data_IF_064691392114
#
_entry.id   IF_064691392114
#
_cell.length_a   1.000
_cell.length_b   1.000
_cell.length_c   1.000
_cell.angle_alpha   90.00
_cell.angle_beta   90.00
_cell.angle_gamma   90.00
#
_symmetry.space_group_name_H-M   'P 1'
#
loop_
_entity.id
_entity.type
_entity.pdbx_description
1 polymer ?
#
# COMPACT_ATOMS: atom_id res chain seq x y z
N UNK A 1 12.44 -36.22 18.50
CA UNK A 1 12.87 -36.50 17.40
C UNK A 1 12.73 -34.99 16.73
N UNK A 2 13.23 -33.70 16.90
CA UNK A 2 12.92 -32.52 17.04
C UNK A 2 13.93 -31.74 15.87
N UNK A 3 13.05 -32.96 14.30
CA UNK A 3 13.16 -32.07 13.51
C UNK A 3 13.09 -30.71 12.62
N UNK A 4 13.91 -30.18 12.58
CA UNK A 4 13.76 -28.74 12.15
C UNK A 4 13.75 -27.77 12.51
N UNK A 5 13.71 -27.53 14.09
CA UNK A 5 14.05 -26.61 15.25
C UNK A 5 14.17 -24.84 14.20
N UNK A 6 12.95 -23.90 14.52
CA UNK A 6 13.09 -22.67 13.70
C UNK A 6 14.04 -22.33 12.76
N UNK A 7 15.55 -22.68 13.21
CA UNK A 7 17.07 -22.48 12.27
C UNK A 7 16.59 -22.58 10.58
N UNK A 8 16.10 -23.98 10.97
CA UNK A 8 15.68 -24.05 9.46
C UNK A 8 14.95 -23.45 8.11
N UNK A 9 13.87 -22.73 9.14
CA UNK A 9 13.14 -22.18 8.67
C UNK A 9 13.75 -20.45 8.18
N UNK A 10 14.56 -20.47 8.99
CA UNK A 10 15.53 -18.95 8.92
C UNK A 10 16.71 -19.20 7.61
N UNK A 11 17.09 -20.38 7.14
CA UNK A 11 17.87 -20.76 5.99
C UNK A 11 17.30 -20.60 4.99
N UNK A 12 15.95 -21.60 5.18
CA UNK A 12 15.18 -21.33 4.28
C UNK A 12 14.41 -19.99 3.42
N UNK A 13 13.96 -18.94 4.37
CA UNK A 13 14.08 -17.61 3.75
C UNK A 13 14.71 -17.04 3.47
N UNK A 14 16.43 -17.02 3.81
CA UNK A 14 17.50 -16.72 3.47
C UNK A 14 17.68 -17.06 1.65
N UNK A 15 17.29 -18.72 1.89
CA UNK A 15 17.77 -18.63 0.09
C UNK A 15 17.16 -18.83 -0.81
N UNK A 16 15.22 -18.74 -0.55
CA UNK A 16 14.17 -17.96 -1.07
C UNK A 16 14.76 -16.57 -1.49
N UNK A 17 14.93 -15.67 -0.64
CA UNK A 17 15.45 -14.56 -0.76
C UNK A 17 16.80 -13.98 -2.08
N UNK A 18 17.63 -15.22 -1.74
CA UNK A 18 18.27 -14.95 -2.88
C UNK A 18 18.18 -15.57 -4.25
N UNK A 19 17.47 -16.67 -4.17
CA UNK A 19 16.99 -17.15 -5.56
C UNK A 19 15.63 -16.50 -6.27
N UNK A 20 14.96 -16.41 -5.52
CA UNK A 20 13.85 -15.27 -6.05
C UNK A 20 14.36 -13.52 -6.73
N UNK A 21 15.25 -13.10 -5.76
CA UNK A 21 15.55 -11.41 -5.33
C UNK A 21 14.61 -10.81 -4.60
N UNK A 22 14.80 -10.05 -4.52
CA UNK A 22 13.78 -8.54 -3.86
C UNK A 22 12.27 -8.16 -4.64
N UNK A 23 12.87 -8.50 -6.05
CA UNK A 23 12.00 -7.97 -6.86
C UNK A 23 10.34 -8.33 -7.25
N UNK A 24 11.01 -9.94 -7.39
CA UNK A 24 9.78 -11.01 -7.38
C UNK A 24 8.43 -11.27 -6.49
N UNK A 25 9.26 -11.23 -5.13
CA UNK A 25 8.47 -11.09 -3.83
C UNK A 25 7.77 -9.77 -3.65
N UNK A 26 8.31 -8.31 -3.93
CA UNK A 26 7.47 -7.51 -3.62
C UNK A 26 6.63 -7.31 -4.46
N UNK A 27 6.18 -7.79 -5.66
CA UNK A 27 4.95 -7.97 -6.86
C UNK A 27 4.26 -8.88 -6.43
N UNK A 28 4.41 -10.24 -5.97
CA UNK A 28 3.62 -11.24 -5.65
C UNK A 28 2.45 -11.25 -3.95
N UNK A 29 3.94 -10.47 -3.44
CA UNK A 29 2.91 -10.66 -2.08
C UNK A 29 2.30 -9.12 -2.25
N UNK A 30 2.34 -7.84 -2.92
CA UNK A 30 1.44 -6.92 -3.06
C UNK A 30 -0.02 -7.68 -3.43
N UNK A 31 0.19 -8.55 -4.60
CA UNK A 31 -1.49 -9.09 -4.98
C UNK A 31 -1.53 -9.52 -4.11
N UNK A 32 -0.88 -10.76 -3.40
CA UNK A 32 -1.11 -11.70 -2.55
C UNK A 32 -2.12 -10.75 -1.37
N UNK A 33 -1.16 -9.71 -1.05
CA UNK A 33 -1.71 -8.67 0.42
C UNK A 33 -2.64 -8.31 -0.05
N UNK A 34 -3.07 -8.14 -0.75
CA UNK A 34 -4.11 -7.31 -1.58
C UNK A 34 -6.09 -8.09 -1.71
N UNK A 35 -5.26 -9.50 -2.10
CA UNK A 35 -6.99 -10.86 -1.78
C UNK A 35 -7.10 -10.81 -0.53
N UNK A 36 -5.88 -11.20 0.26
CA UNK A 36 -6.20 -11.36 1.74
C UNK A 36 -6.87 -10.38 2.67
N UNK A 37 -6.45 -9.29 2.12
CA UNK A 37 -7.15 -7.68 2.55
C UNK A 37 -8.37 -7.65 2.18
N UNK A 38 -8.68 -8.00 1.19
CA UNK A 38 -10.56 -8.24 0.57
C UNK A 38 -10.77 -9.17 1.35
N UNK A 39 -10.64 -10.43 1.24
CA UNK A 39 -11.11 -11.22 2.16
C UNK A 39 -11.28 -11.38 3.66
N UNK A 40 -10.66 -10.46 4.08
CA UNK A 40 -10.47 -9.89 5.58
C UNK A 40 -11.96 -9.13 5.69
N UNK A 41 -11.73 -8.13 5.08
CA UNK A 41 -12.68 -6.85 4.70
C UNK A 41 -14.35 -7.82 4.71
N UNK A 42 -14.12 -8.73 3.46
CA UNK A 42 -15.59 -9.38 3.17
C UNK A 42 -16.06 -9.94 4.45
N UNK A 43 -15.32 -10.76 4.88
CA UNK A 43 -15.24 -11.53 6.03
C UNK A 43 -15.98 -10.96 7.34
N UNK A 44 -14.67 -9.57 7.45
CA UNK A 44 -15.45 -8.41 8.49
C UNK A 44 -16.36 -7.81 8.58
N UNK A 45 -17.09 -7.20 6.78
CA UNK A 45 -18.45 -6.47 6.62
C UNK A 45 -19.86 -7.52 6.99
N UNK A 46 -19.22 -9.16 6.94
CA UNK A 46 -20.53 -10.27 7.11
C UNK A 46 -21.13 -9.81 9.06
N UNK A 47 -19.52 -9.66 9.58
CA UNK A 47 -19.90 -9.53 11.13
C UNK A 47 -20.48 -8.04 11.27
N UNK A 48 -19.97 -7.03 10.83
CA UNK A 48 -20.10 -5.60 11.27
C UNK A 48 -20.39 -4.71 10.07
N UNK A 49 -21.84 -4.26 9.70
CA UNK A 49 -22.53 -3.44 9.07
C UNK A 49 -22.12 -1.77 10.26
N UNK A 50 -20.98 -1.84 9.70
CA UNK A 50 -20.44 -0.16 10.38
C UNK A 50 -19.98 0.83 9.06
N UNK A 51 -19.73 1.52 9.03
CA UNK A 51 -19.74 2.36 7.60
C UNK A 51 -17.71 2.17 7.27
N UNK A 52 -17.44 2.23 6.05
CA UNK A 52 -16.17 2.17 5.77
C UNK A 52 -15.73 3.72 5.76
N UNK A 53 -15.24 4.46 6.99
CA UNK A 53 -13.89 4.87 6.52
C UNK A 53 -13.40 4.92 5.23
N UNK A 54 -13.01 5.92 4.24
CA UNK A 54 -12.70 6.26 3.41
C UNK A 54 -11.78 6.73 3.32
N UNK A 55 -10.50 5.37 3.33
CA UNK A 55 -9.23 5.94 3.45
C UNK A 55 -8.66 7.26 1.99
N UNK A 56 -8.88 7.77 2.18
CA UNK A 56 -9.05 8.86 0.99
C UNK A 56 -8.65 10.34 2.13
N UNK A 57 -7.46 10.12 2.80
CA UNK A 57 -6.23 11.35 2.80
C UNK A 57 -4.90 10.82 2.16
N UNK A 58 -5.33 11.28 0.91
CA UNK A 58 -4.09 11.56 -0.07
C UNK A 58 -3.84 13.30 -0.13
N UNK A 59 -3.31 13.96 0.64
CA UNK A 59 -3.17 14.94 1.03
C UNK A 59 -2.28 15.53 -0.42
N UNK A 60 -2.60 16.25 -1.34
CA UNK A 60 -1.97 17.23 -1.70
C UNK A 60 -1.74 16.81 -3.38
N UNK A 61 -2.37 16.26 -4.29
CA UNK A 61 -2.10 16.54 -5.54
C UNK A 61 -1.77 18.11 -5.22
N UNK A 62 -0.12 18.80 -5.73
CA UNK A 62 0.15 20.02 -5.92
C UNK A 62 -0.44 20.56 -7.14
N UNK A 63 -1.18 21.13 -7.73
CA UNK A 63 -1.75 21.90 -8.79
C UNK A 63 -0.88 22.60 -9.59
N UNK A 64 -0.16 21.84 -10.96
CA UNK A 64 0.31 22.86 -11.94
C UNK A 64 0.12 23.59 -12.21
N UNK A 65 0.04 24.82 -11.95
CA UNK A 65 -0.54 25.83 -12.43
C UNK A 65 -0.23 27.19 -11.64
N UNK A 66 1.08 27.39 -11.91
CA UNK A 66 2.06 28.61 -11.74
C UNK A 66 2.52 29.08 -13.15
N UNK A 67 1.85 29.18 -14.21
CA UNK A 67 1.75 30.20 -15.13
C UNK A 67 0.71 30.77 -15.78
N UNK A 68 0.99 32.01 -16.14
CA UNK A 68 0.10 33.19 -16.64
C UNK A 68 -0.86 34.14 -16.09
N UNK A 69 -0.54 35.02 -15.89
CA UNK A 69 -1.01 36.26 -16.08
C UNK A 69 -1.06 37.60 -15.29
N UNK A 70 0.33 38.63 -15.96
CA UNK A 70 -0.10 39.68 -15.20
C UNK A 70 -1.61 40.64 -15.32
N UNK A 71 -2.06 41.33 -14.04
CA UNK A 71 -2.87 42.51 -13.98
C UNK A 71 -2.67 43.29 -13.05
N UNK A 72 -1.26 44.71 -13.32
CA UNK A 72 -1.52 45.36 -13.34
C UNK A 72 -2.50 45.75 -13.51
N UNK A 73 -3.27 46.65 -13.10
CA UNK A 73 -4.07 47.97 -13.22
C UNK A 73 -5.47 48.23 -11.93
N UNK A 74 -5.40 49.76 -11.72
CA UNK A 74 -7.36 50.14 -11.16
C UNK A 74 -7.09 49.71 -9.66
N UNK A 75 -7.45 50.98 -8.74
CA UNK A 75 -8.46 51.25 -8.31
C UNK A 75 -9.54 50.88 -7.57
N UNK A 76 -9.40 50.94 -6.14
CA UNK A 76 -9.89 51.38 -5.22
C UNK A 76 -9.43 52.29 -4.42
N UNK A 77 -10.20 53.61 -4.03
CA UNK A 77 -11.18 53.85 -3.41
C UNK A 77 -11.03 53.67 -1.68
#
# INVERSE_FOLDING_TARGET
MGSFSLMHWVIVLLVVMLLFGGGRISGLMGDVAKGIKSFKKGMAEDDDIAPAKPATRIEGHRVPEQDTVKTEEQTKA
#
